data_IF_730279237880
#
_entry.id   IF_730279237880
#
_cell.length_a   1.000
_cell.length_b   1.000
_cell.length_c   1.000
_cell.angle_alpha   90.00
_cell.angle_beta   90.00
_cell.angle_gamma   90.00
#
_symmetry.space_group_name_H-M   'P 1'
#
loop_
_entity.id
_entity.type
_entity.pdbx_description
1 polymer ?
#
# COMPACT_ATOMS: atom_id res chain seq x y z
N UNK A 1 -17.04 -3.07 7.85
CA UNK A 1 -18.20 -2.10 6.82
C UNK A 1 -19.26 -3.20 6.93
N UNK A 2 -19.88 -1.92 6.38
CA UNK A 2 -21.64 -2.64 6.09
C UNK A 2 -22.05 -1.38 5.33
N UNK A 3 -22.82 -1.84 3.91
CA UNK A 3 -23.32 -0.54 3.01
C UNK A 3 -22.97 0.93 2.59
N UNK A 4 -21.15 1.02 2.70
CA UNK A 4 -20.52 1.80 2.76
C UNK A 4 -20.85 2.32 1.16
N UNK A 5 -20.99 3.39 1.30
CA UNK A 5 -20.93 4.49 -0.15
C UNK A 5 -20.31 5.84 0.34
N UNK A 6 -19.72 6.26 -1.26
CA UNK A 6 -18.45 7.52 -0.88
C UNK A 6 -18.88 8.18 -2.06
N UNK A 7 -19.45 9.63 -1.62
CA UNK A 7 -19.14 10.58 -3.12
C UNK A 7 -18.69 12.10 -3.05
N UNK A 8 -17.27 12.52 -3.60
CA UNK A 8 -17.38 13.85 -3.68
C UNK A 8 -18.27 14.57 -4.34
N UNK A 9 -18.57 16.04 -3.33
CA UNK A 9 -19.21 16.70 -3.76
C UNK A 9 -18.47 18.01 -4.25
N UNK A 10 -18.78 18.33 -5.04
CA UNK A 10 -18.19 20.03 -5.76
C UNK A 10 -19.66 21.13 -5.61
N UNK A 11 -19.39 21.98 -5.96
CA UNK A 11 -20.51 22.98 -5.70
C UNK A 11 -21.91 22.76 -6.55
N UNK A 12 -21.97 21.94 -7.79
CA UNK A 12 -22.60 21.76 -8.39
C UNK A 12 -23.03 20.02 -9.04
N UNK A 13 -22.10 19.47 -8.93
CA UNK A 13 -21.99 18.05 -9.21
C UNK A 13 -21.87 16.78 -7.76
N UNK A 14 -22.80 16.00 -7.72
CA UNK A 14 -21.72 14.77 -6.77
C UNK A 14 -20.96 13.77 -7.76
N UNK A 15 -20.32 13.23 -7.46
CA UNK A 15 -19.24 11.87 -8.15
C UNK A 15 -19.53 10.41 -7.06
N UNK A 16 -19.88 10.04 -7.18
CA UNK A 16 -20.18 8.53 -6.63
C UNK A 16 -18.69 8.09 -7.36
N UNK A 17 -18.34 7.03 -6.01
CA UNK A 17 -16.91 6.78 -6.33
C UNK A 17 -16.67 4.91 -5.03
N UNK A 18 -18.07 5.40 -4.13
CA UNK A 18 -17.95 3.70 -3.71
C UNK A 18 -19.37 4.03 -3.65
N UNK A 19 -19.63 2.13 -3.84
CA UNK A 19 -20.91 1.96 -3.89
C UNK A 19 -20.85 0.59 -3.34
N UNK A 20 -22.33 0.48 -2.43
CA UNK A 20 -22.41 -0.66 -1.27
C UNK A 20 -21.43 -1.28 -1.09
N UNK A 21 -20.14 -1.16 -0.51
CA UNK A 21 -18.94 -1.71 0.42
C UNK A 21 -19.08 -2.38 1.78
N UNK A 22 -19.58 -3.73 0.89
CA UNK A 22 -19.58 -4.22 2.41
C UNK A 22 -18.17 -5.40 2.30
N UNK A 23 -17.80 -5.49 3.80
CA UNK A 23 -16.35 -6.13 3.65
C UNK A 23 -15.99 -6.28 5.18
N UNK A 24 -15.58 -7.49 5.81
CA UNK A 24 -15.55 -7.64 7.19
C UNK A 24 -14.15 -8.29 6.90
N UNK A 25 -13.10 -8.04 7.67
CA UNK A 25 -11.70 -8.84 7.73
C UNK A 25 -11.52 -8.56 8.89
N UNK A 26 -10.85 -10.53 9.24
CA UNK A 26 -10.77 -10.29 10.69
C UNK A 26 -9.26 -10.63 11.48
N UNK A 27 -8.31 -10.75 12.22
CA UNK A 27 -7.25 -11.25 13.06
C UNK A 27 -6.02 -10.42 11.62
N UNK A 28 -4.73 -10.75 12.20
CA UNK A 28 -3.61 -10.17 12.02
C UNK A 28 -3.27 -10.77 10.82
N UNK A 29 -2.99 -10.26 9.48
CA UNK A 29 -2.99 -10.88 8.51
C UNK A 29 -2.75 -9.79 6.99
N UNK A 30 -1.81 -9.80 5.87
CA UNK A 30 -1.66 -8.90 4.91
C UNK A 30 -3.06 -8.69 3.70
N UNK A 31 -3.33 -7.86 4.12
CA UNK A 31 -4.73 -7.65 2.59
C UNK A 31 -4.31 -7.02 1.85
N UNK A 32 -3.75 -7.16 0.30
CA UNK A 32 -3.72 -6.05 -0.63
C UNK A 32 -4.87 -6.05 -1.20
N UNK A 33 -5.38 -4.52 -1.49
CA UNK A 33 -6.46 -3.75 -2.60
C UNK A 33 -5.88 -3.75 -3.66
N UNK A 34 -6.10 -4.86 -5.13
CA UNK A 34 -6.19 -4.29 -5.77
C UNK A 34 -6.88 -3.99 -7.28
N UNK A 35 -6.83 -3.10 -8.39
CA UNK A 35 -7.74 -3.01 -9.38
C UNK A 35 -7.59 -1.93 -9.92
N UNK A 36 -8.29 -1.24 -11.19
CA UNK A 36 -7.47 -0.03 -12.04
C UNK A 36 -7.52 1.68 -11.14
N UNK A 37 -6.46 2.34 -12.09
CA UNK A 37 -7.02 3.59 -11.69
C UNK A 37 -8.07 4.37 -11.46
N UNK A 38 -8.15 4.84 -10.58
CA UNK A 38 -9.67 6.06 -10.55
C UNK A 38 -10.49 5.02 -9.81
N UNK A 39 -10.54 3.35 -9.35
CA UNK A 39 -11.85 2.76 -9.25
C UNK A 39 -12.35 2.82 -7.58
N UNK A 40 -11.18 4.24 -6.80
CA UNK A 40 -11.79 4.20 -5.22
C UNK A 40 -10.91 3.73 -4.05
N UNK A 41 -9.41 2.96 -4.42
CA UNK A 41 -8.97 2.28 -3.67
C UNK A 41 -8.49 2.83 -2.63
N UNK A 42 -7.80 3.90 -2.65
CA UNK A 42 -7.61 5.08 -1.98
C UNK A 42 -8.50 5.50 -1.25
N UNK A 43 -9.37 5.79 -1.56
CA UNK A 43 -11.09 6.36 -0.80
C UNK A 43 -11.31 5.61 -0.07
N UNK A 44 -11.62 4.17 -0.35
CA UNK A 44 -11.66 3.14 0.28
C UNK A 44 -11.50 3.39 1.92
N UNK A 45 -9.53 3.34 1.86
CA UNK A 45 -8.78 3.42 2.77
C UNK A 45 -9.01 4.67 3.54
N UNK A 46 -9.37 5.64 2.73
CA UNK A 46 -9.47 6.98 3.85
C UNK A 46 -10.87 6.97 4.25
N UNK A 47 -12.12 6.32 3.89
CA UNK A 47 -13.12 6.08 4.72
C UNK A 47 -12.99 4.89 6.08
N UNK A 48 -12.18 4.06 5.36
CA UNK A 48 -11.82 2.76 6.58
C UNK A 48 -10.93 3.63 7.95
N UNK A 49 -10.63 4.31 7.47
CA UNK A 49 -9.47 4.79 8.12
C UNK A 49 -9.82 6.42 9.37
N UNK A 50 -11.48 6.71 8.65
CA UNK A 50 -11.96 8.11 9.10
C UNK A 50 -11.18 9.30 8.86
N UNK A 51 -10.29 9.28 7.70
CA UNK A 51 -10.02 10.71 6.70
C UNK A 51 -10.67 11.35 6.36
N UNK A 52 -12.05 9.81 5.41
CA UNK A 52 -13.41 10.82 4.78
C UNK A 52 -14.69 10.14 5.35
N UNK A 53 -15.45 11.03 5.71
CA UNK A 53 -16.67 10.67 6.13
C UNK A 53 -17.14 9.83 5.27
N UNK A 54 -17.70 8.23 4.90
CA UNK A 54 -19.09 7.78 4.22
C UNK A 54 -19.99 8.73 3.77
N UNK A 55 -20.53 8.68 2.61
CA UNK A 55 -22.44 9.00 2.02
C UNK A 55 -23.28 8.55 3.40
N UNK A 56 -22.97 7.40 3.08
CA UNK A 56 -23.74 5.92 3.74
C UNK A 56 -23.24 4.69 4.24
N UNK A 57 -23.49 4.14 4.71
CA UNK A 57 -22.83 2.79 5.69
C UNK A 57 -22.21 3.10 6.94
N UNK A 58 -21.56 2.43 7.76
CA UNK A 58 -20.84 2.53 8.34
C UNK A 58 -19.34 1.80 8.75
N UNK A 59 -18.75 2.28 9.25
CA UNK A 59 -17.06 1.38 9.41
C UNK A 59 -17.06 1.43 11.17
N UNK A 60 -17.45 -0.24 11.70
CA UNK A 60 -17.00 -0.83 12.59
C UNK A 60 -15.74 -1.35 12.94
N UNK A 61 -15.31 -1.61 14.25
CA UNK A 61 -13.62 -1.86 14.75
C UNK A 61 -14.46 -2.98 15.66
N UNK A 62 -13.99 -4.02 16.09
CA UNK A 62 -14.49 -4.89 17.23
C UNK A 62 -16.42 -4.82 17.54
N UNK A 63 -17.18 -4.32 16.27
CA UNK A 63 -18.36 -4.01 16.61
C UNK A 63 -18.49 -2.34 16.91
N UNK A 64 -17.88 -1.53 17.21
CA UNK A 64 -17.59 -0.08 17.87
C UNK A 64 -17.62 0.45 16.23
N UNK A 65 -19.08 1.65 16.41
CA UNK A 65 -18.43 2.28 15.13
C UNK A 65 -17.74 3.34 15.19
N UNK A 66 -16.87 3.58 14.01
CA UNK A 66 -15.41 4.48 14.18
C UNK A 66 -16.25 5.72 14.43
N UNK A 67 -17.55 6.07 13.98
CA UNK A 67 -17.46 7.67 14.07
C UNK A 67 -17.35 7.77 15.66
N UNK A 68 -18.30 7.01 16.63
CA UNK A 68 -18.29 6.96 18.45
C UNK A 68 -16.86 7.42 18.75
N UNK A 69 -15.77 7.01 17.98
CA UNK A 69 -14.46 7.12 18.82
C UNK A 69 -13.65 8.26 18.68
N UNK A 70 -13.45 9.16 19.50
CA UNK A 70 -12.19 10.33 20.04
C UNK A 70 -10.96 9.91 18.38
N UNK A 71 -10.72 10.78 17.49
CA UNK A 71 -10.25 10.64 16.42
C UNK A 71 -7.91 10.49 17.34
N UNK A 72 -8.45 11.07 18.19
CA UNK A 72 -6.99 10.87 19.31
C UNK A 72 -6.73 9.18 19.46
N UNK A 73 -8.11 8.65 20.49
CA UNK A 73 -7.78 7.08 20.40
C UNK A 73 -8.03 6.32 19.52
N UNK A 74 -8.70 6.71 17.87
CA UNK A 74 -8.35 6.14 16.79
C UNK A 74 -7.22 6.02 15.78
N UNK A 75 -6.67 7.61 16.22
CA UNK A 75 -4.88 6.97 15.80
C UNK A 75 -4.05 6.52 17.13
N UNK A 76 -4.30 5.73 17.98
CA UNK A 76 -3.83 4.79 18.95
C UNK A 76 -3.42 3.55 17.97
N UNK A 77 -5.04 3.22 17.30
CA UNK A 77 -5.70 1.77 17.13
C UNK A 77 -5.32 2.07 15.60
N UNK A 78 -5.51 2.80 14.89
CA UNK A 78 -5.01 2.88 13.20
C UNK A 78 -4.30 3.63 12.77
N UNK A 79 -3.34 2.95 12.31
CA UNK A 79 -2.09 3.74 11.44
C UNK A 79 -2.06 4.26 9.78
N UNK A 80 -1.95 4.92 9.23
CA UNK A 80 -1.50 5.28 8.06
C UNK A 80 -0.95 6.15 7.53
N UNK A 81 0.09 5.19 6.45
CA UNK A 81 1.45 5.48 5.30
C UNK A 81 0.22 5.97 4.21
N UNK A 82 0.25 7.03 3.78
CA UNK A 82 0.16 7.56 2.84
C UNK A 82 1.08 7.81 1.17
N UNK A 83 0.44 7.55 0.02
CA UNK A 83 1.36 7.56 -1.00
C UNK A 83 2.59 9.03 -0.76
N UNK A 84 3.99 8.72 -1.03
CA UNK A 84 4.37 9.36 -0.61
C UNK A 84 4.29 10.80 -0.91
N UNK A 85 4.05 11.80 -0.46
CA UNK A 85 4.79 13.12 -0.35
C UNK A 85 5.83 13.50 -0.57
N UNK A 86 6.80 13.89 -1.26
CA UNK A 86 8.00 14.42 -0.35
C UNK A 86 7.83 15.66 -0.33
N UNK A 87 7.14 15.57 1.38
CA UNK A 87 7.26 16.68 2.67
C UNK A 87 8.47 17.07 2.87
N UNK A 88 8.85 18.50 2.11
CA UNK A 88 9.92 18.99 1.86
C UNK A 88 10.27 19.78 3.45
N UNK A 89 9.99 19.17 4.55
CA UNK A 89 10.28 19.44 5.96
C UNK A 89 12.04 18.99 6.42
N UNK A 90 12.85 19.98 6.97
CA UNK A 90 14.59 19.76 7.30
C UNK A 90 14.09 19.19 9.09
N UNK A 91 14.02 18.09 8.75
CA UNK A 91 14.12 17.46 9.63
C UNK A 91 14.50 16.42 10.02
N UNK A 92 14.99 15.69 11.57
CA UNK A 92 15.62 14.41 11.28
C UNK A 92 14.84 13.09 10.77
N UNK A 93 15.30 12.18 10.44
CA UNK A 93 14.72 10.33 10.58
C UNK A 93 14.30 10.76 11.83
N UNK A 94 15.31 10.80 13.27
CA UNK A 94 14.21 10.44 14.39
C UNK A 94 13.13 11.42 14.94
N UNK A 95 13.50 12.65 14.37
CA UNK A 95 12.13 13.90 14.48
C UNK A 95 10.69 13.39 13.65
N UNK A 96 11.24 13.11 12.38
CA UNK A 96 9.66 12.36 11.47
C UNK A 96 9.21 11.24 12.14
N UNK A 97 10.05 10.47 12.70
CA UNK A 97 9.53 8.99 13.32
C UNK A 97 9.13 9.48 14.64
N UNK A 98 9.20 9.90 15.17
CA UNK A 98 8.53 10.77 16.56
C UNK A 98 7.22 11.52 16.69
N UNK A 99 6.97 11.76 15.59
CA UNK A 99 5.73 12.48 14.79
C UNK A 99 4.55 11.47 15.23
N UNK A 100 5.15 9.88 15.18
CA UNK A 100 3.94 9.44 15.01
C UNK A 100 3.56 8.26 16.41
N UNK A 101 4.70 9.12 17.84
CA UNK A 101 4.10 9.35 19.22
C UNK A 101 2.95 10.54 19.06
N UNK A 102 2.16 11.22 18.69
CA UNK A 102 1.89 12.38 18.57
C UNK A 102 0.62 11.69 19.20
N UNK A 103 -0.01 10.49 19.46
CA UNK A 103 -1.53 10.40 19.64
C UNK A 103 -1.38 9.50 20.90
N UNK A 104 0.08 9.22 21.85
CA UNK A 104 0.21 8.59 22.98
C UNK A 104 1.21 10.20 23.94
N UNK A 105 1.28 11.06 22.94
CA UNK A 105 2.00 12.12 23.75
C UNK A 105 1.13 12.68 24.91
N UNK A 106 2.35 12.58 26.29
CA UNK A 106 1.66 13.25 27.43
C UNK A 106 2.97 14.27 27.85
N UNK A 107 2.59 14.97 29.02
CA UNK A 107 3.59 15.56 29.55
C UNK A 107 4.56 14.45 30.28
N UNK A 108 6.18 14.52 29.82
CA UNK A 108 7.30 13.52 30.57
C UNK A 108 7.12 12.55 29.91
N UNK A 109 6.94 12.05 28.78
CA UNK A 109 7.03 10.95 28.01
C UNK A 109 7.77 10.88 27.31
N UNK A 110 8.93 11.55 26.70
CA UNK A 110 10.05 11.81 25.99
C UNK A 110 10.71 10.73 25.61
N UNK A 111 11.54 10.84 27.12
CA UNK A 111 12.02 9.37 26.61
C UNK A 111 11.84 8.47 26.30
N UNK A 112 10.73 7.48 26.88
CA UNK A 112 9.73 6.28 26.26
C UNK A 112 9.36 6.78 24.67
N UNK A 113 8.98 7.98 24.16
CA UNK A 113 8.77 7.78 22.84
C UNK A 113 10.18 7.78 22.29
N UNK A 114 11.17 8.18 22.50
CA UNK A 114 12.51 8.25 22.28
C UNK A 114 12.83 6.59 21.79
N UNK A 115 12.26 5.94 23.12
CA UNK A 115 13.13 4.45 22.84
C UNK A 115 11.93 4.11 22.03
N UNK A 116 10.85 3.91 21.78
CA UNK A 116 10.06 3.41 21.08
C UNK A 116 10.39 3.82 19.36
N UNK A 117 10.81 5.37 19.19
CA UNK A 117 11.44 5.49 18.14
C UNK A 117 12.71 4.75 17.42
N UNK A 118 13.41 4.51 18.60
CA UNK A 118 14.33 3.65 18.17
C UNK A 118 14.99 2.25 18.29
N UNK A 119 13.60 1.87 18.74
CA UNK A 119 13.33 0.46 18.20
C UNK A 119 12.59 -0.02 17.42
N UNK A 120 11.82 1.33 16.75
CA UNK A 120 11.23 1.15 15.30
C UNK A 120 12.21 1.26 14.01
N UNK A 121 13.38 2.25 14.11
CA UNK A 121 14.41 2.27 13.75
C UNK A 121 15.01 1.08 13.28
N UNK A 122 15.41 0.29 14.34
CA UNK A 122 16.11 -0.79 14.41
C UNK A 122 15.47 -2.04 13.62
N UNK A 123 14.27 -1.96 14.04
CA UNK A 123 13.11 -2.55 13.74
C UNK A 123 13.05 -2.76 11.94
N UNK A 124 13.45 -1.89 11.54
CA UNK A 124 12.82 -1.18 9.90
C UNK A 124 14.57 -1.73 9.28
N UNK A 125 15.51 -1.57 9.87
CA UNK A 125 17.13 -1.32 9.97
C UNK A 125 17.32 -0.28 9.09
N UNK A 126 17.25 1.19 10.04
CA UNK A 126 17.54 2.08 9.42
C UNK A 126 17.95 3.46 10.33
N UNK A 127 18.54 2.46 11.60
CA UNK A 127 18.94 3.30 12.97
C UNK A 127 20.02 3.82 12.35
N UNK A 128 20.91 3.60 11.62
CA UNK A 128 22.55 4.13 10.81
C UNK A 128 21.63 5.86 10.32
N UNK A 129 20.40 6.06 10.05
CA UNK A 129 20.17 7.17 9.71
C UNK A 129 19.58 8.37 10.28
N UNK A 130 19.15 7.70 11.82
CA UNK A 130 18.76 8.97 12.50
C UNK A 130 18.61 9.82 12.56
N UNK A 131 20.08 10.31 12.61
CA UNK A 131 20.33 12.42 12.30
C UNK A 131 20.19 12.65 11.34
N UNK A 132 20.22 11.54 10.05
CA UNK A 132 20.04 12.40 8.86
C UNK A 132 19.09 13.31 8.62
N UNK A 133 18.97 14.10 7.72
CA UNK A 133 17.80 14.94 7.27
C UNK A 133 17.14 13.97 5.90
N UNK A 134 15.64 14.30 6.65
CA UNK A 134 14.51 13.09 5.80
C UNK A 134 15.12 13.67 4.30
N UNK A 135 15.50 14.88 3.45
CA UNK A 135 15.12 15.32 2.46
C UNK A 135 16.56 14.81 1.85
N UNK A 136 17.14 14.02 2.39
CA UNK A 136 18.45 13.95 1.98
C UNK A 136 18.59 12.35 1.35
N UNK A 137 17.36 11.85 1.85
CA UNK A 137 17.04 10.29 1.92
C UNK A 137 16.49 9.50 0.69
N UNK A 138 17.65 8.56 0.23
CA UNK A 138 16.94 7.65 -1.34
C UNK A 138 14.91 7.32 -1.46
N UNK A 139 14.13 7.66 -2.38
CA UNK A 139 12.95 7.09 -2.23
C UNK A 139 12.53 6.69 -1.05
N UNK A 140 13.19 4.79 -1.67
CA UNK A 140 13.34 3.59 -0.12
C UNK A 140 13.61 3.93 0.81
N UNK A 141 14.46 4.71 1.03
CA UNK A 141 14.99 5.01 2.48
C UNK A 141 13.55 6.04 3.06
N UNK A 142 12.92 7.03 2.52
CA UNK A 142 12.02 7.84 2.89
C UNK A 142 10.91 6.74 3.03
N UNK A 143 10.55 5.64 2.16
CA UNK A 143 9.37 4.22 2.25
C UNK A 143 9.77 4.07 3.72
N UNK A 144 11.23 3.55 4.48
CA UNK A 144 10.99 2.66 5.32
C UNK A 144 11.04 3.74 6.63
N UNK A 145 11.72 4.89 6.62
CA UNK A 145 11.43 6.24 7.60
C UNK A 145 9.66 6.30 7.43
N UNK A 146 8.82 6.46 6.48
CA UNK A 146 7.48 6.42 6.73
C UNK A 146 6.89 5.37 7.42
N UNK A 147 7.22 4.16 7.05
CA UNK A 147 6.76 3.02 7.75
C UNK A 147 7.06 3.36 9.33
N UNK A 148 8.66 3.39 9.55
CA UNK A 148 9.33 3.56 11.25
C UNK A 148 8.06 4.47 11.69
N UNK A 149 7.41 5.64 11.17
CA UNK A 149 6.45 6.94 11.79
C UNK A 149 5.04 6.28 12.39
N UNK A 150 4.92 5.22 11.12
CA UNK A 150 3.11 4.46 11.15
C UNK A 150 3.61 3.94 12.46
N UNK A 151 4.23 2.57 12.59
CA UNK A 151 4.62 1.50 13.73
C UNK A 151 5.06 2.44 14.93
N UNK A 152 6.01 3.16 15.06
CA UNK A 152 5.72 4.42 16.26
C UNK A 152 4.49 4.59 16.75
N UNK A 153 3.37 4.84 16.30
CA UNK A 153 1.75 5.27 16.51
C UNK A 153 1.56 3.56 17.27
N UNK A 154 2.35 2.33 17.48
CA UNK A 154 2.06 1.23 18.00
C UNK A 154 0.50 0.94 17.53
N UNK A 155 -0.06 0.62 15.88
CA UNK A 155 -1.34 0.51 15.81
C UNK A 155 -1.37 -0.83 15.57
N UNK A 156 -3.05 -1.42 16.10
CA UNK A 156 -3.19 -2.48 15.65
C UNK A 156 -4.08 -2.98 14.30
N UNK A 157 -4.07 -1.60 13.73
CA UNK A 157 -4.38 -2.18 12.19
C UNK A 157 -3.98 -0.77 11.44
N UNK A 158 -2.90 -1.28 10.13
CA UNK A 158 -1.91 -0.22 9.41
C UNK A 158 -2.24 -0.37 7.75
N UNK A 159 -3.21 1.33 7.37
CA UNK A 159 -3.33 1.24 6.32
C UNK A 159 -2.03 2.04 5.26
N UNK A 160 -1.97 1.25 4.35
CA UNK A 160 -1.02 1.59 3.42
C UNK A 160 -1.02 2.22 1.90
N UNK A 161 -1.14 3.36 1.53
CA UNK A 161 -1.67 3.56 -0.07
C UNK A 161 -0.13 3.70 -1.05
N UNK A 162 -0.37 2.48 -1.92
CA UNK A 162 0.86 2.37 -2.60
C UNK A 162 2.19 2.21 -1.66
N UNK A 163 2.47 1.47 -1.03
CA UNK A 163 3.55 1.59 -0.52
C UNK A 163 4.78 1.02 -1.10
N UNK A 164 4.94 0.54 -1.98
CA UNK A 164 5.74 -0.21 -3.43
C UNK A 164 5.93 0.84 -4.01
N UNK A 165 5.07 1.96 -4.82
CA UNK A 165 5.30 2.81 -5.70
C UNK A 165 6.77 3.04 -5.90
N UNK A 166 6.88 3.62 -7.21
CA UNK A 166 7.85 4.16 -7.34
C UNK A 166 9.75 3.71 -6.81
N UNK A 167 9.45 2.06 -6.41
CA UNK A 167 10.60 1.57 -6.00
C UNK A 167 11.02 0.58 -6.81
N UNK A 168 12.46 -0.02 -6.96
CA UNK A 168 12.69 -1.07 -7.36
C UNK A 168 12.26 -2.32 -7.11
N UNK A 169 12.54 -3.43 -7.92
CA UNK A 169 12.27 -4.30 -7.83
C UNK A 169 12.71 -4.84 -6.34
N UNK A 170 13.62 -5.29 -5.69
CA UNK A 170 14.67 -5.31 -4.59
C UNK A 170 13.41 -4.81 -3.57
N UNK A 171 13.05 -3.51 -3.34
CA UNK A 171 13.36 -2.39 -2.24
C UNK A 171 11.43 -2.96 -2.05
N UNK A 172 10.62 -3.35 -3.47
CA UNK A 172 9.64 -3.67 -3.23
C UNK A 172 8.84 -5.02 -2.63
N UNK A 173 9.69 -5.82 -2.96
CA UNK A 173 10.11 -7.18 -1.91
C UNK A 173 10.67 -7.23 -0.70
N UNK A 174 11.49 -6.20 -0.55
CA UNK A 174 11.95 -6.16 1.16
C UNK A 174 10.98 -5.73 1.97
N UNK A 175 9.98 -4.40 1.61
CA UNK A 175 9.12 -3.75 1.94
C UNK A 175 7.96 -4.72 2.38
N UNK A 176 7.53 -5.23 0.97
CA UNK A 176 6.21 -6.27 1.31
C UNK A 176 6.71 -7.79 2.54
N UNK A 177 7.74 -8.31 2.11
CA UNK A 177 8.16 -8.94 3.25
C UNK A 177 8.33 -8.73 4.90
N UNK A 178 8.51 -7.57 4.71
CA UNK A 178 8.77 -7.01 5.97
C UNK A 178 7.34 -6.23 6.61
N UNK A 179 6.37 -6.52 6.06
CA UNK A 179 4.68 -5.98 6.20
C UNK A 179 4.36 -7.28 6.56
N UNK A 180 4.34 -8.23 5.63
CA UNK A 180 3.84 -9.81 5.72
C UNK A 180 4.86 -10.18 7.02
N UNK A 181 5.55 -9.81 7.52
CA UNK A 181 6.25 -10.73 8.81
C UNK A 181 5.62 -9.60 10.22
N UNK A 182 5.44 -8.21 10.12
CA UNK A 182 5.37 -7.48 11.53
C UNK A 182 3.70 -7.77 11.22
N UNK A 183 2.84 -8.15 10.33
CA UNK A 183 1.80 -8.53 10.32
C UNK A 183 1.47 -9.53 11.49
N UNK A 184 2.23 -11.07 11.53
CA UNK A 184 2.54 -11.77 12.34
C UNK A 184 2.78 -11.40 13.23
N UNK A 185 4.19 -11.17 13.79
CA UNK A 185 4.88 -11.16 14.79
C UNK A 185 4.49 -9.86 15.71
N UNK A 186 3.48 -8.95 15.21
CA UNK A 186 3.04 -7.81 15.92
C UNK A 186 1.51 -8.01 15.94
N UNK A 187 1.05 -8.95 15.40
CA UNK A 187 -0.37 -9.37 15.61
C UNK A 187 -1.28 -8.47 14.76
N UNK A 188 -0.60 -7.59 13.90
CA UNK A 188 -1.29 -6.60 13.40
C UNK A 188 -2.15 -6.60 12.10
N UNK A 189 -2.91 -6.24 11.86
CA UNK A 189 -4.00 -6.16 10.51
C UNK A 189 -2.99 -5.02 9.81
N UNK A 190 -2.64 -5.51 8.54
CA UNK A 190 -1.73 -4.65 7.35
C UNK A 190 -2.78 -4.74 6.23
N UNK A 191 -3.49 -3.70 6.13
CA UNK A 191 -3.87 -3.27 4.28
C UNK A 191 -3.13 -2.71 3.76
N UNK A 192 -2.94 -2.82 2.16
CA UNK A 192 -2.03 -2.11 1.50
C UNK A 192 -3.18 -1.87 0.01
N UNK A 193 -2.70 -0.75 -0.55
CA UNK A 193 -2.49 -0.95 -2.43
C UNK A 193 -2.05 -1.50 -2.93
N UNK A 194 -1.40 -2.15 -3.60
CA UNK A 194 -0.32 -2.64 -4.44
C UNK A 194 -1.08 -2.27 -6.09
N UNK A 195 0.16 -2.27 -6.70
CA UNK A 195 0.00 -2.10 -8.42
C UNK A 195 0.39 -3.55 -8.99
N UNK A 196 1.21 -4.05 -8.23
CA UNK A 196 1.67 -5.72 -8.66
C UNK A 196 1.11 -6.68 -7.97
N UNK A 197 0.26 -6.86 -8.89
CA UNK A 197 -0.68 -8.50 -8.82
C UNK A 197 -0.18 -9.44 -8.80
N UNK A 198 1.38 -9.57 -8.95
CA UNK A 198 1.98 -10.91 -8.79
C UNK A 198 2.55 -10.55 -7.39
N UNK A 199 3.29 -9.49 -7.22
CA UNK A 199 3.52 -9.26 -5.70
C UNK A 199 2.38 -9.57 -4.51
N UNK A 200 1.61 -9.10 -4.73
CA UNK A 200 -0.06 -9.23 -4.16
C UNK A 200 -0.42 -10.24 -3.78
N UNK A 201 -0.40 -11.57 -5.08
CA UNK A 201 -0.51 -12.65 -4.55
C UNK A 201 0.30 -13.52 -4.45
N UNK A 202 1.62 -13.39 -4.06
CA UNK A 202 2.72 -14.02 -3.75
C UNK A 202 2.45 -13.79 -2.51
N UNK A 203 2.28 -12.69 -1.66
CA UNK A 203 2.75 -12.01 -0.03
C UNK A 203 1.36 -11.98 0.60
N UNK A 204 0.42 -11.71 -0.14
CA UNK A 204 -1.13 -11.16 0.64
C UNK A 204 -1.60 -12.56 0.80
N UNK A 205 -2.31 -12.57 1.98
CA UNK A 205 -3.59 -13.37 2.96
C UNK A 205 -4.75 -13.84 2.30
N UNK A 206 -5.07 -12.80 2.03
CA UNK A 206 -6.17 -11.90 1.30
C UNK A 206 -6.36 -11.36 0.76
N UNK A 207 -7.34 -10.71 -0.35
CA UNK A 207 -7.20 -10.31 -1.93
C UNK A 207 -8.48 -9.19 -1.83
N UNK A 208 -8.51 -8.02 -1.56
CA UNK A 208 -9.72 -7.25 -2.18
C UNK A 208 -9.39 -6.64 -3.96
N UNK A 209 -10.32 -7.47 -4.69
CA UNK A 209 -10.64 -6.59 -6.11
C UNK A 209 -11.44 -5.90 -6.18
N UNK A 210 -11.31 -4.58 -6.46
CA UNK A 210 -12.12 -3.42 -7.25
C UNK A 210 -12.50 -3.46 -8.10
N UNK A 211 -13.48 -3.10 -8.82
CA UNK A 211 -14.23 -2.61 -10.17
C UNK A 211 -15.54 -1.79 -9.92
N UNK A 212 -15.48 -0.82 -11.21
CA UNK A 212 -16.98 -0.19 -10.88
C UNK A 212 -17.11 0.30 -9.54
N UNK A 213 -16.32 0.98 -8.04
CA UNK A 213 -16.51 1.23 -7.30
C UNK A 213 -16.52 0.87 -6.55
N UNK A 214 -17.05 -0.81 -6.76
CA UNK A 214 -17.25 -1.93 -5.59
C UNK A 214 -16.37 -3.07 -5.63
N UNK A 215 -16.55 -3.35 -4.44
CA UNK A 215 -16.05 -4.97 -4.44
C UNK A 215 -16.15 -6.54 -5.65
N UNK A 216 -15.25 -6.73 -6.20
CA UNK A 216 -15.20 -7.44 -8.01
C UNK A 216 -15.54 -8.73 -6.85
N UNK A 217 -14.35 -8.95 -6.22
CA UNK A 217 -13.80 -10.14 -5.33
C UNK A 217 -12.94 -10.21 -4.22
N UNK A 218 -13.20 -10.89 -3.24
CA UNK A 218 -12.27 -10.98 -2.04
C UNK A 218 -12.41 -12.18 -1.61
N UNK A 219 -11.33 -13.13 -1.26
CA UNK A 219 -10.72 -13.92 -1.17
C UNK A 219 -9.08 -14.08 -0.89
N UNK A 220 -9.23 -15.41 -0.72
CA UNK A 220 -7.62 -16.37 -0.60
C UNK A 220 -6.88 -16.02 -2.25
N UNK A 221 -5.39 -15.34 -2.71
CA UNK A 221 -4.87 -15.30 -3.66
C UNK A 221 -5.44 -15.85 -5.39
N UNK A 222 -4.77 -17.05 -5.17
CA UNK A 222 -5.44 -18.01 -5.74
C UNK A 222 -7.17 -18.24 -6.20
N UNK A 223 -8.34 -17.77 -5.37
CA UNK A 223 -9.58 -17.68 -5.29
C UNK A 223 -10.10 -16.24 -5.93
N UNK A 224 -8.98 -15.12 -6.41
CA UNK A 224 -9.27 -13.47 -6.33
C UNK A 224 -8.87 -13.76 -7.55
N UNK A 225 -7.32 -14.01 -7.69
CA UNK A 225 -6.29 -13.86 -9.32
C UNK A 225 -6.70 -15.44 -9.76
N UNK A 226 -7.65 -15.02 -11.19
CA UNK A 226 -7.91 -15.69 -12.17
C UNK A 226 -8.07 -15.14 -13.74
N UNK A 227 -7.56 -15.83 -14.51
CA UNK A 227 -7.10 -15.52 -15.94
C UNK A 227 -8.74 -14.39 -16.38
N UNK A 228 -9.91 -14.90 -15.84
CA UNK A 228 -11.75 -14.30 -15.82
C UNK A 228 -11.33 -12.71 -15.02
N UNK A 229 -11.22 -13.13 -13.99
CA UNK A 229 -10.83 -12.09 -13.16
C UNK A 229 -10.20 -10.95 -13.35
N UNK A 230 -9.25 -11.28 -13.75
CA UNK A 230 -8.38 -10.29 -14.42
C UNK A 230 -8.44 -9.81 -15.66
N UNK A 231 -9.21 -10.86 -16.61
CA UNK A 231 -9.87 -10.02 -18.26
C UNK A 231 -10.64 -9.30 -17.69
N UNK A 232 -12.00 -9.34 -17.09
CA UNK A 232 -13.34 -8.41 -16.42
C UNK A 232 -12.46 -7.40 -16.11
N UNK A 233 -11.72 -7.46 -14.69
CA UNK A 233 -11.55 -6.25 -14.00
C UNK A 233 -10.02 -5.27 -14.54
N UNK A 234 -9.11 -6.22 -15.53
CA UNK A 234 -7.94 -5.10 -16.23
C UNK A 234 -8.23 -5.09 -17.73
N UNK A 235 -9.04 -5.51 -18.55
CA UNK A 235 -9.41 -5.86 -20.11
C UNK A 235 -8.40 -6.46 -20.69
N UNK A 236 -7.67 -7.30 -19.74
CA UNK A 236 -6.17 -7.74 -20.33
C UNK A 236 -6.24 -8.92 -20.30
N UNK A 237 -5.90 -9.85 -21.18
CA UNK A 237 -5.61 -11.09 -20.92
C UNK A 237 -4.48 -12.04 -20.59
N UNK A 238 -4.38 -12.62 -19.81
CA UNK A 238 -3.61 -13.31 -18.94
C UNK A 238 -3.57 -14.64 -18.41
N UNK A 239 -2.56 -15.35 -18.49
CA UNK A 239 -2.72 -17.00 -17.97
C UNK A 239 -2.16 -17.12 -16.67
N UNK A 240 -2.92 -17.81 -15.82
CA UNK A 240 -2.75 -17.51 -14.56
C UNK A 240 -1.78 -19.17 -14.16
N UNK A 241 -0.86 -19.32 -13.74
CA UNK A 241 -0.36 -20.68 -13.39
C UNK A 241 -0.11 -20.69 -11.63
N UNK A 242 0.16 -21.72 -11.14
CA UNK A 242 0.21 -21.77 -9.92
C UNK A 242 1.42 -22.34 -9.64
N UNK A 243 2.62 -21.64 -8.63
CA UNK A 243 3.74 -21.50 -8.36
C UNK A 243 3.59 -22.03 -6.40
N UNK A 244 4.19 -23.02 -6.37
CA UNK A 244 3.88 -23.04 -4.45
C UNK A 244 2.60 -22.93 -3.75
N UNK A 245 2.24 -22.95 -4.81
CA UNK A 245 0.70 -23.11 -4.50
C UNK A 245 -0.16 -21.51 -4.16
N UNK A 246 0.57 -20.74 -5.15
CA UNK A 246 0.52 -19.17 -5.34
C UNK A 246 0.12 -18.71 -6.68
N UNK A 247 -0.50 -18.21 -6.88
CA UNK A 247 -1.45 -17.74 -8.49
C UNK A 247 -0.18 -16.63 -8.37
N UNK A 248 0.54 -16.91 -10.12
CA UNK A 248 1.50 -16.09 -10.97
C UNK A 248 0.96 -15.25 -12.47
N UNK A 249 0.66 -14.27 -12.42
CA UNK A 249 0.41 -13.78 -13.78
C UNK A 249 1.10 -13.82 -14.58
N UNK A 250 0.99 -14.17 -16.35
CA UNK A 250 2.01 -14.19 -17.27
C UNK A 250 0.99 -13.35 -18.04
N UNK A 251 0.98 -12.03 -18.59
CA UNK A 251 0.12 -11.47 -19.49
C UNK A 251 0.35 -11.86 -20.99
N UNK A 252 -0.51 -12.51 -21.79
CA UNK A 252 -0.53 -12.72 -23.03
C UNK A 252 -0.95 -11.38 -24.03
N UNK A 253 0.10 -11.16 -24.68
CA UNK A 253 -0.21 -10.39 -26.04
C UNK A 253 -0.79 -11.29 -27.21
N UNK A 254 -1.96 -10.77 -27.70
CA UNK A 254 -2.45 -11.49 -28.72
C UNK A 254 -2.24 -10.44 -30.15
N UNK A 255 -1.23 -9.49 -30.33
CA UNK A 255 -0.49 -8.95 -31.08
C UNK A 255 0.53 -10.16 -31.06
N UNK A 256 0.36 -11.32 -32.07
CA UNK A 256 1.21 -12.28 -32.87
C UNK A 256 0.88 -11.15 -34.57
N UNK A 257 1.50 -10.03 -34.58
CA UNK A 257 1.85 -9.35 -35.60
C UNK A 257 3.09 -9.66 -35.91
N UNK A 258 3.11 -10.61 -36.87
CA UNK A 258 4.26 -10.54 -37.40
C UNK A 258 5.60 -9.32 -37.63
N UNK A 259 6.12 -8.90 -36.63
CA UNK A 259 7.32 -8.21 -36.97
C UNK A 259 8.26 -8.84 -38.23
N UNK A 260 7.76 -7.75 -39.37
CA UNK A 260 8.57 -7.94 -40.55
C UNK A 260 10.16 -7.52 -39.87
N UNK A 261 10.96 -8.59 -39.96
CA UNK A 261 12.25 -8.67 -39.28
C UNK A 261 12.64 -7.39 -40.41
N UNK A 262 12.57 -6.79 -41.02
CA UNK A 262 13.13 -5.99 -42.17
C UNK A 262 13.79 -4.39 -41.61
N UNK A 263 13.61 -4.63 -40.23
CA UNK A 263 14.07 -2.95 -40.07
C UNK A 263 15.23 -3.43 -38.85
N UNK A 264 16.70 -2.82 -39.71
CA UNK A 264 17.57 -2.86 -38.80
C UNK A 264 17.98 -2.12 -38.31
N UNK A 265 17.81 -1.80 -36.76
CA UNK A 265 17.68 -0.70 -36.07
C UNK A 265 18.91 -0.58 -35.35
N UNK A 266 19.79 -0.07 -35.74
CA UNK A 266 21.40 0.25 -35.13
C UNK A 266 21.19 1.01 -33.77
N UNK A 267 21.64 0.93 -32.72
CA UNK A 267 22.01 1.41 -31.15
C UNK A 267 23.43 1.56 -31.44
N UNK A 268 24.02 3.00 -31.80
CA UNK A 268 25.41 3.40 -31.12
C UNK A 268 25.21 3.67 -29.54
N UNK A 269 25.69 3.04 -28.87
CA UNK A 269 26.09 3.10 -27.69
C UNK A 269 27.24 3.59 -27.43
N UNK A 270 27.44 5.07 -27.74
CA UNK A 270 29.45 5.65 -26.66
C UNK A 270 29.39 6.19 -25.45
N UNK A 271 30.38 5.03 -24.65
CA UNK A 271 30.69 5.03 -24.02
C UNK A 271 32.14 5.31 -24.14
N UNK A 272 33.07 6.50 -23.51
CA UNK A 272 34.19 6.87 -23.48
C UNK A 272 34.97 7.07 -25.01
N UNK A 273 34.20 7.24 -26.09
CA UNK A 273 35.37 7.35 -27.27
C UNK A 273 35.08 5.87 -28.43
N UNK A 274 34.73 4.44 -27.73
CA UNK A 274 34.86 3.73 -28.64
C UNK A 274 33.47 3.50 -29.13
N UNK A 275 33.14 2.60 -30.39
CA UNK A 275 32.12 2.62 -30.90
C UNK A 275 31.68 1.39 -30.55
N UNK A 276 31.06 0.71 -29.91
CA UNK A 276 30.74 -0.73 -29.84
C UNK A 276 29.23 -1.09 -31.29
N UNK A 277 29.93 -2.03 -32.20
CA UNK A 277 29.05 -2.63 -32.83
C UNK A 277 28.43 -3.99 -32.59
N UNK A 278 27.58 -4.05 -31.94
CA UNK A 278 26.82 -5.14 -31.87
C UNK A 278 26.21 -5.82 -32.96
N UNK A 279 26.64 -7.49 -32.89
CA UNK A 279 26.07 -8.39 -33.77
C UNK A 279 25.05 -8.08 -35.17
#
# INVERSE_FOLDING_TARGET
>A
MKNLDFAYKSRKKTFPVLEDISVRIRGAQLVSILGPNGVGKSTLIHCMNRILDPTAGAVTINGYDVDGISIKDLAKFMGYVPYSSVDNFPLSVTDTVLMGRHPHSKWGTLDDDLRIVHEMLCLIGIEDLADRNFNELSAGQHQKVMLARGLAQEPRIMFLDEPTSNLDIKYQLEITKMLRRLSREKNMMVIMISHDINIAAKYSDNIIMMHDGGIFALGKPADVITSENIKHVYDVDAKVIMDEGRPHIIMIDDDDTNYDDDHEFSVIATKSGETYKGP
#
